data_IF_282727583095
#
_entry.id   IF_282727583095
#
_cell.length_a   1.000
_cell.length_b   1.000
_cell.length_c   1.000
_cell.angle_alpha   90.00
_cell.angle_beta   90.00
_cell.angle_gamma   90.00
#
_symmetry.space_group_name_H-M   'P 1'
#
loop_
_entity.id
_entity.type
_entity.pdbx_description
1 polymer ?
#
# COMPACT_ATOMS: atom_id res chain seq x y z
N UNK A 1 65.87 27.99 33.19
CA UNK A 1 65.23 27.73 31.54
C UNK A 1 64.51 26.47 32.11
N UNK A 2 63.20 27.07 32.24
CA UNK A 2 62.01 25.81 32.13
C UNK A 2 60.91 25.66 30.80
N UNK A 3 61.08 25.11 29.77
CA UNK A 3 61.17 24.69 28.66
C UNK A 3 59.56 24.53 28.53
N UNK A 4 58.64 25.29 28.43
CA UNK A 4 56.96 25.60 28.06
C UNK A 4 57.04 24.39 26.96
N UNK A 5 56.05 23.44 27.03
CA UNK A 5 55.39 22.21 25.80
C UNK A 5 54.23 22.66 25.22
N UNK A 6 53.79 23.01 24.29
CA UNK A 6 52.25 23.69 23.64
C UNK A 6 51.96 22.65 23.00
N UNK A 7 50.82 21.85 23.88
CA UNK A 7 50.17 20.51 22.74
C UNK A 7 49.20 21.04 22.67
N UNK A 8 49.25 21.10 20.80
CA UNK A 8 48.43 21.08 19.50
C UNK A 8 47.26 20.30 19.93
N UNK A 9 46.18 20.78 20.24
CA UNK A 9 45.19 19.57 20.23
C UNK A 9 44.60 19.36 18.59
N UNK A 10 44.66 18.79 17.67
CA UNK A 10 44.09 18.65 16.43
C UNK A 10 42.64 17.56 16.63
N UNK A 11 41.60 18.83 16.44
CA UNK A 11 40.39 18.10 16.73
C UNK A 11 40.07 17.59 14.82
N UNK A 12 39.97 16.43 14.62
CA UNK A 12 39.46 15.65 13.62
C UNK A 12 38.04 15.71 13.17
N UNK A 13 37.35 16.83 12.94
CA UNK A 13 36.28 16.99 12.41
C UNK A 13 35.66 15.43 11.68
N UNK A 14 35.44 13.96 12.01
CA UNK A 14 34.56 13.27 10.88
C UNK A 14 33.81 13.59 10.47
N UNK A 15 33.74 14.01 9.65
CA UNK A 15 31.90 14.25 8.80
C UNK A 15 31.49 12.96 8.37
N UNK A 16 30.74 12.54 9.23
CA UNK A 16 29.65 10.98 8.75
C UNK A 16 29.18 11.45 7.39
N UNK A 17 29.22 11.49 6.77
CA UNK A 17 28.53 11.46 5.02
C UNK A 17 27.52 9.46 5.53
N UNK A 18 26.16 10.06 6.21
CA UNK A 18 25.09 9.14 5.88
C UNK A 18 24.80 9.26 4.40
N UNK A 19 25.14 8.30 3.90
CA UNK A 19 24.17 7.35 2.83
C UNK A 19 23.09 7.46 3.19
N UNK A 20 22.22 8.26 2.69
CA UNK A 20 20.60 7.72 2.89
C UNK A 20 20.59 6.71 1.86
N UNK A 21 20.71 5.49 2.47
CA UNK A 21 20.36 4.45 1.29
C UNK A 21 19.02 4.71 0.59
N UNK A 22 19.40 5.20 -0.86
CA UNK A 22 18.25 5.76 -1.74
C UNK A 22 17.57 4.16 -1.91
N UNK A 23 16.17 4.14 -1.39
CA UNK A 23 15.21 3.25 -1.61
C UNK A 23 15.28 2.33 -3.16
N UNK A 24 15.41 1.24 -2.98
CA UNK A 24 16.03 0.95 -4.31
C UNK A 24 14.71 1.30 -5.44
N UNK A 25 14.31 1.26 -6.10
CA UNK A 25 13.73 2.46 -7.54
C UNK A 25 12.80 0.85 -7.73
N UNK A 26 11.28 1.32 -7.75
CA UNK A 26 10.34 0.45 -7.78
C UNK A 26 10.58 -0.46 -9.45
N UNK A 27 10.74 -1.37 -9.01
CA UNK A 27 10.64 -2.28 -10.45
C UNK A 27 9.36 -2.45 -11.04
N UNK A 28 9.47 -2.01 -12.56
CA UNK A 28 8.40 -2.43 -13.27
C UNK A 28 9.00 -3.15 -14.54
N UNK A 29 8.13 -4.35 -14.45
CA UNK A 29 8.59 -5.29 -16.03
C UNK A 29 7.34 -4.85 -17.07
N UNK A 30 7.51 -4.63 -18.13
CA UNK A 30 6.44 -4.13 -19.52
C UNK A 30 6.92 -5.46 -20.36
N UNK A 31 5.38 -6.07 -20.55
CA UNK A 31 5.54 -7.01 -21.58
C UNK A 31 5.52 -6.06 -23.08
N UNK A 32 5.62 -6.49 -24.23
CA UNK A 32 5.18 -5.73 -25.37
C UNK A 32 3.89 -5.74 -25.80
N UNK A 33 3.63 -5.03 -26.22
CA UNK A 33 1.83 -4.44 -26.70
C UNK A 33 1.60 -5.43 -27.84
N UNK A 34 0.89 -6.46 -27.89
CA UNK A 34 0.44 -7.03 -28.98
C UNK A 34 -0.33 -5.60 -29.98
N UNK A 35 -0.50 -6.25 -31.52
CA UNK A 35 -1.26 -5.77 -32.28
C UNK A 35 -1.85 -6.51 -32.49
N UNK A 36 -3.24 -6.12 -32.98
CA UNK A 36 -4.36 -7.53 -34.20
C UNK A 36 -5.02 -6.23 -35.43
N UNK A 37 -4.91 -6.10 -36.44
CA UNK A 37 -5.45 -5.50 -37.40
C UNK A 37 -7.16 -6.31 -37.90
N UNK A 38 -7.97 -5.90 -37.59
CA UNK A 38 -9.45 -6.15 -37.37
C UNK A 38 -10.05 -5.70 -38.89
N UNK A 39 -9.58 -4.52 -39.46
CA UNK A 39 -10.43 -3.74 -40.40
C UNK A 39 -10.74 -4.43 -41.85
N UNK A 40 -10.21 -5.37 -42.02
CA UNK A 40 -10.01 -6.11 -43.59
C UNK A 40 -10.06 -4.84 -44.65
N UNK A 41 -8.79 -4.61 -44.19
CA UNK A 41 -8.46 -2.94 -45.68
C UNK A 41 -7.64 -4.12 -46.44
N UNK A 42 -7.87 -3.89 -47.56
CA UNK A 42 -7.15 -3.99 -48.93
C UNK A 42 -5.56 -3.74 -48.79
N UNK A 43 -4.95 -2.80 -48.42
CA UNK A 43 -3.67 -2.41 -47.64
C UNK A 43 -2.98 -2.96 -47.33
N UNK A 44 -1.40 -3.56 -47.51
CA UNK A 44 -0.82 -4.26 -46.37
C UNK A 44 -0.20 -2.89 -45.56
N UNK A 45 -0.58 -2.86 -44.56
CA UNK A 45 0.44 -2.12 -43.20
C UNK A 45 1.16 -2.23 -42.74
N UNK A 46 1.19 -3.48 -41.88
CA UNK A 46 1.79 -3.99 -41.29
C UNK A 46 3.24 -3.62 -41.02
N UNK A 47 4.31 -3.10 -41.81
CA UNK A 47 5.10 -2.68 -41.71
C UNK A 47 5.36 -0.76 -40.88
N UNK A 48 4.00 -0.83 -41.00
CA UNK A 48 3.75 0.83 -40.51
C UNK A 48 3.24 0.83 -38.97
N UNK A 49 2.35 -0.44 -38.86
CA UNK A 49 1.67 -0.34 -37.81
C UNK A 49 3.24 -0.83 -36.70
N UNK A 50 4.04 -1.82 -37.29
CA UNK A 50 5.04 -2.31 -36.76
C UNK A 50 5.86 -1.22 -35.73
N UNK A 51 6.48 -0.30 -37.09
CA UNK A 51 7.39 0.75 -36.48
C UNK A 51 6.16 1.82 -35.29
N UNK A 52 4.96 2.32 -35.65
CA UNK A 52 4.14 2.57 -34.99
C UNK A 52 4.03 1.67 -33.27
N UNK A 53 4.00 0.33 -33.16
CA UNK A 53 3.87 0.05 -31.99
C UNK A 53 4.80 0.17 -31.64
N UNK A 54 6.44 0.23 -31.76
CA UNK A 54 7.72 -0.17 -31.20
C UNK A 54 8.29 1.62 -31.24
N UNK A 55 7.43 1.90 -31.72
CA UNK A 55 7.90 3.65 -31.22
C UNK A 55 6.97 4.25 -30.11
N UNK A 56 5.75 3.45 -30.39
CA UNK A 56 4.85 3.63 -28.93
C UNK A 56 5.50 2.95 -27.47
N UNK A 57 5.94 1.60 -27.60
CA UNK A 57 6.26 1.46 -26.64
C UNK A 57 7.92 2.06 -25.95
N UNK A 58 8.42 2.35 -27.23
CA UNK A 58 10.19 2.83 -26.73
C UNK A 58 9.70 4.15 -25.94
N UNK A 59 8.61 4.74 -26.36
CA UNK A 59 8.12 6.52 -25.75
C UNK A 59 7.58 5.84 -24.07
N UNK A 60 6.99 4.55 -24.19
CA UNK A 60 5.94 4.27 -22.93
C UNK A 60 7.23 4.25 -22.06
N UNK A 61 8.16 3.53 -22.19
CA UNK A 61 9.55 2.76 -21.67
C UNK A 61 10.52 3.83 -20.94
N UNK A 62 10.42 4.90 -22.18
CA UNK A 62 11.21 5.85 -21.41
C UNK A 62 10.19 6.65 -20.75
N UNK A 63 9.68 7.19 -20.66
CA UNK A 63 9.01 7.69 -19.57
C UNK A 63 8.27 6.88 -17.96
N UNK A 64 8.60 5.87 -18.12
CA UNK A 64 8.42 5.01 -16.78
C UNK A 64 9.80 5.44 -16.53
N UNK A 65 11.02 5.34 -17.54
CA UNK A 65 12.11 5.30 -16.92
C UNK A 65 13.17 6.92 -16.42
N UNK A 66 12.35 7.57 -17.57
CA UNK A 66 12.80 9.32 -16.78
C UNK A 66 12.02 9.20 -15.47
N UNK A 67 11.08 8.78 -14.84
CA UNK A 67 10.57 9.01 -12.98
C UNK A 67 11.90 7.93 -12.38
N UNK A 68 12.33 9.10 -11.32
CA UNK A 68 13.79 8.18 -10.65
C UNK A 68 13.03 7.00 -9.62
N UNK A 69 11.40 7.34 -9.32
CA UNK A 69 10.87 6.53 -8.52
C UNK A 69 11.18 5.01 -9.28
N UNK A 70 10.78 4.86 -10.35
CA UNK A 70 10.91 3.31 -11.36
C UNK A 70 12.24 2.95 -11.97
N UNK A 71 12.24 1.74 -12.05
CA UNK A 71 13.17 1.05 -12.64
C UNK A 71 12.54 0.01 -13.23
N UNK A 72 13.07 0.37 -14.52
CA UNK A 72 12.71 -0.96 -15.51
C UNK A 72 13.49 -2.28 -16.01
N UNK A 73 12.45 -3.42 -15.29
CA UNK A 73 13.08 -4.80 -15.36
C UNK A 73 12.64 -5.83 -16.44
N UNK A 74 13.73 -6.51 -16.50
CA UNK A 74 13.29 -7.76 -17.75
C UNK A 74 11.98 -8.18 -17.70
N UNK A 75 11.38 -9.00 -16.48
CA UNK A 75 10.42 -9.80 -15.75
C UNK A 75 9.64 -9.37 -15.18
N UNK A 76 8.63 -9.61 -14.45
CA UNK A 76 8.25 -9.95 -13.17
C UNK A 76 8.71 -10.67 -12.21
N UNK A 77 9.62 -11.35 -12.94
CA UNK A 77 10.10 -12.65 -11.71
C UNK A 77 11.61 -12.29 -11.13
N UNK A 78 11.80 -10.54 -12.09
CA UNK A 78 13.16 -9.97 -11.99
C UNK A 78 13.00 -8.89 -10.57
N UNK A 79 12.01 -8.94 -9.70
CA UNK A 79 12.21 -8.08 -8.73
C UNK A 79 10.67 -7.21 -9.09
N UNK A 80 10.41 -7.19 -10.27
CA UNK A 80 9.10 -5.93 -10.63
C UNK A 80 8.12 -6.00 -9.26
N UNK A 81 7.74 -4.91 -9.23
CA UNK A 81 6.38 -4.50 -8.27
C UNK A 81 5.40 -4.41 -9.03
N UNK A 82 5.77 -3.54 -10.43
CA UNK A 82 4.42 -3.62 -11.16
C UNK A 82 4.83 -4.60 -12.32
N UNK A 83 3.48 -4.75 -13.37
CA UNK A 83 3.47 -5.59 -14.52
C UNK A 83 2.70 -4.69 -15.72
N UNK A 84 2.99 -3.89 -16.45
CA UNK A 84 2.57 -3.17 -17.48
C UNK A 84 2.36 -4.21 -18.59
N UNK A 85 0.98 -4.62 -19.38
CA UNK A 85 0.52 -5.55 -20.42
C UNK A 85 -0.72 -4.69 -21.16
N UNK A 86 -0.68 -4.74 -22.56
CA UNK A 86 -1.27 -4.15 -23.19
C UNK A 86 -1.63 -4.39 -23.97
N UNK A 87 -2.50 -4.51 -25.31
CA UNK A 87 -2.93 -4.86 -26.64
C UNK A 87 -3.43 -3.55 -28.01
N UNK A 88 -3.06 -3.02 -28.97
CA UNK A 88 -3.55 -2.59 -29.68
C UNK A 88 -4.59 -3.35 -30.51
N UNK A 89 -5.79 -2.96 -31.07
CA UNK A 89 -6.34 -3.56 -32.19
C UNK A 89 -6.97 -2.48 -32.99
N UNK A 90 -6.75 -2.08 -34.49
CA UNK A 90 -6.91 -1.85 -35.57
C UNK A 90 -8.56 -2.11 -35.77
N UNK A 91 -9.39 -1.47 -35.46
CA UNK A 91 -10.93 -1.80 -36.39
C UNK A 91 -10.76 -0.75 -37.89
N UNK A 92 -10.51 0.51 -37.65
CA UNK A 92 -10.99 0.76 -38.91
C UNK A 92 -9.96 1.83 -39.17
N UNK A 93 -9.48 2.65 -40.79
CA UNK A 93 -8.94 3.64 -40.52
C UNK A 93 -9.11 4.73 -39.49
N UNK A 94 -10.36 5.17 -39.10
CA UNK A 94 -10.88 6.00 -38.31
C UNK A 94 -10.58 5.69 -37.09
N UNK A 95 -10.90 4.44 -36.21
CA UNK A 95 -11.10 4.25 -35.15
C UNK A 95 -9.74 2.81 -34.48
N UNK A 96 -9.15 2.99 -33.68
CA UNK A 96 -8.25 1.85 -32.92
C UNK A 96 -8.24 1.66 -31.53
N UNK A 97 -8.33 0.70 -31.22
CA UNK A 97 -8.62 0.55 -29.37
C UNK A 97 -7.29 0.17 -29.10
N UNK A 98 -6.99 0.57 -27.68
CA UNK A 98 -6.08 0.38 -26.72
C UNK A 98 -6.18 -0.33 -25.74
N UNK A 99 -6.23 -1.60 -25.55
CA UNK A 99 -6.69 -2.16 -24.04
C UNK A 99 -5.04 -1.98 -23.26
N UNK A 100 -5.08 -1.29 -21.92
CA UNK A 100 -4.02 -1.15 -21.18
C UNK A 100 -4.28 -1.71 -19.85
N UNK A 101 -3.10 -2.43 -19.12
CA UNK A 101 -3.67 -2.90 -17.80
C UNK A 101 -2.06 -2.43 -17.01
N UNK A 102 -2.25 -2.40 -15.79
CA UNK A 102 -0.95 -2.22 -14.69
C UNK A 102 -1.48 -3.05 -13.85
N UNK A 103 -0.58 -3.99 -13.37
CA UNK A 103 -0.87 -5.18 -12.39
C UNK A 103 0.06 -5.04 -11.17
N UNK A 104 -0.26 -5.10 -9.73
CA UNK A 104 0.78 -5.07 -8.34
C UNK A 104 0.56 -6.46 -8.53
N UNK A 105 2.39 -6.95 -9.05
CA UNK A 105 2.74 -8.26 -8.71
C UNK A 105 2.59 -8.78 -7.04
N UNK A 106 3.00 -8.43 -6.46
CA UNK A 106 3.13 -8.58 -4.78
C UNK A 106 1.58 -8.96 -4.37
N UNK A 107 0.30 -7.59 -4.56
CA UNK A 107 -0.72 -7.80 -4.52
C UNK A 107 -1.61 -9.06 -5.08
N UNK A 108 -1.01 -8.98 -6.49
CA UNK A 108 -1.56 -9.80 -7.41
C UNK A 108 -2.65 -9.35 -7.66
N UNK A 109 -2.87 -8.13 -7.81
CA UNK A 109 -3.96 -7.23 -8.17
C UNK A 109 -4.42 -6.30 -9.44
N UNK A 110 -4.84 -6.33 -10.01
CA UNK A 110 -5.29 -4.82 -11.04
C UNK A 110 -5.38 -3.27 -10.58
N UNK A 111 -4.57 -2.69 -10.61
CA UNK A 111 -4.32 -1.26 -10.56
C UNK A 111 -4.88 -0.72 -11.71
N UNK A 112 -5.13 -0.87 -12.67
CA UNK A 112 -5.73 -0.23 -14.04
C UNK A 112 -6.10 -1.45 -14.60
N UNK A 113 -7.04 -1.37 -15.36
CA UNK A 113 -7.61 -2.38 -16.69
C UNK A 113 -8.38 -1.10 -17.31
N UNK A 114 -8.26 -0.78 -18.55
CA UNK A 114 -8.77 0.37 -19.52
C UNK A 114 -8.85 0.00 -20.82
N UNK A 115 -9.67 0.19 -21.56
CA UNK A 115 -10.04 0.15 -22.86
C UNK A 115 -10.21 1.63 -22.96
N UNK A 116 -9.09 2.27 -24.13
CA UNK A 116 -9.47 3.69 -24.65
C UNK A 116 -9.62 3.44 -26.40
N UNK A 117 -10.10 4.58 -26.85
CA UNK A 117 -10.46 4.49 -28.04
C UNK A 117 -9.73 5.63 -28.10
N UNK A 118 -9.18 5.75 -29.88
CA UNK A 118 -8.39 6.97 -30.53
C UNK A 118 -8.69 7.07 -32.28
N UNK A 119 -8.71 7.82 -32.48
CA UNK A 119 -9.05 7.88 -34.12
C UNK A 119 -8.01 8.47 -34.72
N UNK A 120 -7.90 7.81 -36.02
CA UNK A 120 -6.95 8.35 -37.07
C UNK A 120 -5.56 7.25 -36.97
N UNK A 121 -5.45 6.51 -38.37
CA UNK A 121 -4.48 5.84 -38.35
C UNK A 121 -3.42 6.38 -39.09
N UNK A 122 -2.48 7.32 -38.26
CA UNK A 122 -1.13 7.94 -38.67
C UNK A 122 -0.44 8.06 -37.43
N UNK A 123 1.17 8.53 -37.54
CA UNK A 123 2.05 8.53 -36.57
C UNK A 123 1.58 9.66 -35.66
N UNK A 124 1.22 10.82 -35.89
CA UNK A 124 0.43 11.77 -34.95
C UNK A 124 -1.02 11.21 -34.40
N UNK A 125 -1.79 10.33 -34.62
CA UNK A 125 -3.09 10.10 -33.78
C UNK A 125 -2.37 9.02 -32.88
N UNK A 126 -1.29 8.08 -33.21
CA UNK A 126 -0.41 7.12 -32.68
C UNK A 126 0.34 7.81 -31.63
N UNK A 127 1.25 9.02 -31.59
CA UNK A 127 1.98 9.67 -30.64
C UNK A 127 0.89 10.29 -29.71
N UNK A 128 -0.41 11.24 -30.12
CA UNK A 128 -1.11 11.36 -28.99
C UNK A 128 -1.78 10.10 -28.49
N UNK A 129 -1.72 8.91 -28.74
CA UNK A 129 -2.47 8.21 -27.74
C UNK A 129 -1.71 7.32 -27.02
N UNK A 130 -0.32 7.49 -27.23
CA UNK A 130 1.03 7.31 -26.40
C UNK A 130 0.85 8.10 -25.51
N UNK A 131 0.78 9.35 -25.38
CA UNK A 131 1.45 10.27 -24.92
C UNK A 131 0.18 10.39 -23.51
N UNK A 132 -1.07 9.98 -23.65
CA UNK A 132 -2.05 9.89 -23.48
C UNK A 132 -2.12 8.04 -21.86
N UNK A 133 -2.06 7.45 -22.61
CA UNK A 133 -1.48 5.52 -22.28
C UNK A 133 -0.51 6.18 -21.03
N UNK A 134 0.47 6.74 -21.17
CA UNK A 134 1.66 7.14 -20.69
C UNK A 134 1.47 7.79 -19.49
N UNK A 135 0.83 8.77 -19.32
CA UNK A 135 -0.15 9.77 -18.90
C UNK A 135 -0.39 8.82 -17.58
N UNK A 136 -1.58 8.02 -17.95
CA UNK A 136 -2.57 6.73 -17.08
C UNK A 136 -1.66 5.73 -16.72
N UNK A 137 -0.62 5.31 -17.37
CA UNK A 137 0.25 4.14 -16.98
C UNK A 137 0.75 4.98 -15.61
N UNK A 138 1.37 6.06 -15.61
CA UNK A 138 2.58 6.84 -15.04
C UNK A 138 1.13 7.32 -13.46
N UNK A 139 0.12 7.09 -13.71
CA UNK A 139 -0.80 7.82 -12.83
C UNK A 139 -1.18 6.52 -11.82
N UNK A 140 -1.18 5.22 -12.46
CA UNK A 140 -1.62 3.80 -12.00
C UNK A 140 -0.34 3.41 -11.20
N UNK A 141 1.08 3.29 -11.82
CA UNK A 141 2.18 3.20 -11.04
C UNK A 141 2.63 4.14 -9.92
N UNK A 142 1.82 5.43 -10.02
CA UNK A 142 2.22 6.09 -8.44
C UNK A 142 0.92 5.86 -7.82
N UNK A 143 0.39 5.02 -7.91
CA UNK A 143 -0.87 4.03 -6.59
C UNK A 143 0.10 4.07 -5.80
N UNK A 144 0.05 4.23 -4.55
CA UNK A 144 1.01 3.24 -3.97
C UNK A 144 0.67 2.22 -3.16
N UNK A 145 1.54 0.91 -3.80
CA UNK A 145 1.21 0.00 -2.73
C UNK A 145 0.26 -0.58 -1.47
N UNK A 146 -0.48 -0.90 -1.27
CA UNK A 146 -1.25 -1.14 -0.34
C UNK A 146 -0.34 -1.67 0.86
N UNK A 147 -0.29 -0.46 2.15
CA UNK A 147 0.90 -1.20 3.09
C UNK A 147 0.44 -2.48 3.81
N UNK A 148 1.04 -3.55 3.85
CA UNK A 148 1.34 -4.65 4.58
C UNK A 148 0.98 -4.15 5.92
N UNK A 149 -0.36 -4.81 6.51
CA UNK A 149 -0.82 -4.43 7.98
C UNK A 149 -0.97 -5.61 8.86
N UNK A 150 -0.08 -6.19 9.80
CA UNK A 150 -0.22 -7.22 10.69
C UNK A 150 -1.23 -6.68 11.90
N UNK A 151 -2.63 -6.63 11.50
CA UNK A 151 -3.66 -6.12 12.41
C UNK A 151 -3.43 -7.63 13.60
N UNK A 152 -3.15 -7.58 14.92
CA UNK A 152 -3.23 -8.32 16.04
C UNK A 152 -4.60 -8.86 16.68
N UNK A 153 -4.85 -9.78 17.51
CA UNK A 153 -6.28 -10.11 18.09
C UNK A 153 -6.07 -8.99 19.10
N UNK A 154 -7.73 -7.89 19.15
CA UNK A 154 -7.99 -7.03 20.10
C UNK A 154 -7.98 -7.59 21.42
N UNK A 155 -7.17 -7.29 22.30
CA UNK A 155 -7.53 -7.65 24.06
C UNK A 155 -8.51 -6.99 24.34
N UNK A 156 -9.08 -7.63 26.02
CA UNK A 156 -9.86 -7.01 26.72
C UNK A 156 -9.12 -6.69 28.37
N UNK A 157 -8.89 -5.54 28.40
CA UNK A 157 -8.59 -4.83 29.54
C UNK A 157 -9.90 -4.65 30.44
N UNK A 158 -10.14 -5.61 30.88
CA UNK A 158 -11.68 -5.13 32.31
C UNK A 158 -10.82 -4.78 33.80
N UNK A 159 -11.46 -3.73 33.70
CA UNK A 159 -11.30 -2.65 34.76
C UNK A 159 -12.82 -2.67 35.80
N UNK A 160 -13.54 -3.54 35.79
CA UNK A 160 -14.40 -4.26 36.18
C UNK A 160 -14.33 -4.88 37.58
N UNK A 161 -14.31 -4.67 39.54
CA UNK A 161 -14.33 -5.54 40.55
C UNK A 161 -14.88 -7.12 40.22
N UNK A 162 -15.92 -7.27 39.27
CA UNK A 162 -16.52 -8.80 38.61
C UNK A 162 -15.21 -9.22 38.29
N UNK A 163 -15.97 -11.03 38.93
CA UNK A 163 -14.61 -12.19 39.07
C UNK A 163 -14.97 -12.13 37.41
N UNK A 164 -13.66 -13.27 36.87
CA UNK A 164 -13.29 -13.15 35.88
C UNK A 164 -13.99 -14.74 35.05
N UNK A 165 -14.32 -15.07 35.96
CA UNK A 165 -15.00 -16.77 35.41
C UNK A 165 -16.61 -16.83 34.53
N UNK A 166 -16.85 -15.59 34.43
CA UNK A 166 -18.35 -16.14 33.88
C UNK A 166 -18.61 -15.48 32.85
N UNK A 167 -17.86 -14.74 31.70
CA UNK A 167 -17.77 -14.09 30.75
C UNK A 167 -16.89 -14.37 30.14
N UNK A 168 -15.58 -15.22 30.33
CA UNK A 168 -14.36 -15.04 29.44
C UNK A 168 -14.80 -15.90 28.14
N UNK A 169 -15.35 -16.91 27.92
CA UNK A 169 -15.78 -17.40 26.38
C UNK A 169 -16.74 -16.51 25.69
N UNK A 170 -17.49 -16.07 26.46
CA UNK A 170 -18.48 -15.14 26.04
C UNK A 170 -17.43 -12.99 25.52
N UNK A 171 -16.20 -12.84 26.22
CA UNK A 171 -15.71 -11.93 25.69
C UNK A 171 -14.55 -12.54 24.61
N UNK A 172 -13.96 -13.44 24.84
CA UNK A 172 -13.07 -13.82 24.22
C UNK A 172 -13.91 -14.06 22.29
N UNK A 173 -15.17 -14.50 22.35
CA UNK A 173 -16.36 -14.28 20.82
C UNK A 173 -16.50 -12.93 20.51
N UNK A 174 -16.91 -11.65 21.47
CA UNK A 174 -16.69 -10.85 20.96
C UNK A 174 -15.66 -9.57 20.61
N UNK A 175 -14.12 -10.45 21.40
CA UNK A 175 -12.89 -10.05 20.18
C UNK A 175 -12.56 -10.50 19.05
N UNK A 176 -12.97 -11.64 19.18
CA UNK A 176 -12.78 -12.28 18.14
C UNK A 176 -13.66 -11.54 16.92
N UNK A 177 -14.65 -10.96 17.51
CA UNK A 177 -15.45 -10.97 16.67
C UNK A 177 -15.30 -8.87 16.06
N UNK A 178 -14.45 -8.53 16.80
CA UNK A 178 -14.18 -6.91 16.84
C UNK A 178 -12.77 -7.37 15.73
N UNK A 179 -12.18 -8.44 16.16
CA UNK A 179 -11.07 -8.33 15.29
C UNK A 179 -11.09 -8.66 13.92
N UNK A 180 -12.01 -9.40 13.93
CA UNK A 180 -12.44 -10.05 12.12
C UNK A 180 -12.93 -8.91 11.54
N UNK A 181 -13.91 -8.15 12.61
CA UNK A 181 -14.56 -6.77 11.69
C UNK A 181 -13.83 -5.84 11.29
N UNK A 182 -12.69 -5.52 12.07
CA UNK A 182 -11.60 -5.13 11.77
C UNK A 182 -10.52 -5.16 10.44
N UNK A 183 -9.88 -6.18 10.48
CA UNK A 183 -9.73 -6.90 9.57
C UNK A 183 -9.95 -6.40 8.20
N UNK A 184 -11.24 -7.36 8.19
CA UNK A 184 -12.29 -7.32 6.97
C UNK A 184 -12.77 -5.64 6.21
N UNK A 185 -13.07 -4.64 7.72
CA UNK A 185 -13.13 -3.39 6.70
C UNK A 185 -11.94 -2.18 6.75
N UNK A 186 -10.36 -3.18 7.06
CA UNK A 186 -9.31 -2.43 6.47
C UNK A 186 -8.85 -3.45 4.90
N UNK A 187 -9.43 -4.38 4.63
CA UNK A 187 -9.01 -5.13 3.99
C UNK A 187 -9.89 -4.28 2.74
N UNK A 188 -11.26 -4.23 3.03
CA UNK A 188 -11.67 -3.49 2.16
C UNK A 188 -11.24 -2.43 1.54
N UNK A 189 -11.07 -1.44 2.28
CA UNK A 189 -10.39 0.12 1.82
C UNK A 189 -9.58 0.11 1.12
N UNK A 190 -9.31 -0.97 0.45
CA UNK A 190 -8.10 -0.90 -0.42
C UNK A 190 -6.34 -0.34 -0.36
N UNK A 191 -6.08 0.61 1.20
CA UNK A 191 -5.49 1.12 1.59
C UNK A 191 -4.24 0.23 2.31
N UNK A 192 -4.72 -1.09 2.84
CA UNK A 192 -4.08 -1.67 3.40
C UNK A 192 -3.93 -3.48 3.18
N UNK A 193 -3.32 -4.23 3.10
CA UNK A 193 -3.40 -5.33 2.62
C UNK A 193 -2.82 -6.69 4.26
N UNK A 194 -3.85 -7.03 4.56
CA UNK A 194 -4.21 -7.39 5.70
C UNK A 194 -2.71 -8.74 5.84
N UNK A 195 -1.78 -8.70 6.46
CA UNK A 195 -0.99 -9.90 6.82
C UNK A 195 -1.52 -10.70 7.77
N UNK A 196 -1.74 -12.73 7.73
CA UNK A 196 -2.00 -13.28 8.81
C UNK A 196 -1.30 -13.32 9.83
N UNK A 197 -1.76 -13.58 10.68
CA UNK A 197 -1.01 -13.06 12.25
C UNK A 197 -1.62 -14.45 12.71
N UNK A 198 -0.90 -15.42 12.85
CA UNK A 198 -1.19 -16.95 12.87
C UNK A 198 -1.14 -17.10 14.49
N UNK A 199 -1.58 -17.64 15.10
CA UNK A 199 -1.95 -17.94 16.35
C UNK A 199 -1.31 -18.43 17.93
N UNK A 200 0.06 -18.49 17.18
CA UNK A 200 1.28 -18.37 18.30
C UNK A 200 1.95 -17.79 18.40
N UNK A 201 2.25 -16.77 17.57
CA UNK A 201 2.93 -15.14 17.26
C UNK A 201 2.70 -14.60 18.53
N UNK A 202 0.54 -14.33 18.42
CA UNK A 202 0.01 -13.47 19.00
C UNK A 202 -0.24 -14.45 20.59
N UNK A 203 0.13 -15.15 21.39
CA UNK A 203 -0.50 -15.66 22.41
C UNK A 203 0.66 -15.68 23.20
N UNK A 204 1.74 -15.69 23.10
CA UNK A 204 2.97 -15.64 24.50
C UNK A 204 2.29 -14.66 25.58
N UNK A 205 2.17 -12.99 25.30
CA UNK A 205 2.12 -12.00 26.01
C UNK A 205 1.13 -11.25 25.13
N UNK A 206 0.49 -9.93 26.38
CA UNK A 206 -0.33 -9.33 26.44
C UNK A 206 0.22 -8.03 25.55
N UNK A 207 0.15 -8.00 24.10
CA UNK A 207 0.77 -6.60 23.09
C UNK A 207 0.43 -5.78 23.60
N UNK A 208 -0.91 -5.29 24.73
CA UNK A 208 -0.90 -4.13 24.99
C UNK A 208 0.19 -3.53 26.01
N UNK A 209 0.59 -4.47 26.53
CA UNK A 209 1.80 -4.12 27.45
C UNK A 209 3.19 -4.28 27.20
N UNK A 210 3.98 -4.75 26.11
CA UNK A 210 4.71 -5.08 25.58
C UNK A 210 5.75 -3.93 25.30
N UNK A 211 5.45 -2.75 25.02
CA UNK A 211 5.91 -1.53 24.30
C UNK A 211 5.97 -1.21 22.74
N UNK A 212 5.62 -1.95 22.24
CA UNK A 212 6.28 -2.14 20.93
C UNK A 212 7.22 -3.54 20.54
N UNK A 213 6.44 -4.22 20.91
CA UNK A 213 7.22 -5.66 20.57
C UNK A 213 6.17 -6.05 19.13
N UNK A 214 5.33 -6.31 18.83
CA UNK A 214 4.41 -6.11 17.93
C UNK A 214 4.94 -5.91 16.62
N UNK A 215 5.61 -4.87 16.90
CA UNK A 215 5.81 -4.09 15.77
C UNK A 215 7.62 -5.26 15.12
N UNK A 216 8.48 -5.41 15.72
CA UNK A 216 9.31 -6.68 15.93
C UNK A 216 8.74 -8.12 15.21
N UNK A 217 7.16 -8.58 15.91
CA UNK A 217 6.35 -9.75 15.13
C UNK A 217 6.14 -9.24 13.70
N UNK A 218 5.43 -8.15 13.73
CA UNK A 218 4.74 -7.88 12.29
C UNK A 218 5.80 -7.57 10.95
N UNK A 219 7.10 -7.37 11.12
CA UNK A 219 8.29 -7.18 10.48
C UNK A 219 8.66 -8.44 10.18
N UNK A 220 8.63 -9.75 11.09
CA UNK A 220 9.32 -11.14 10.69
C UNK A 220 7.66 -11.28 9.80
N UNK A 221 7.12 -11.32 10.07
CA UNK A 221 5.42 -11.57 9.41
C UNK A 221 5.44 -11.26 7.94
N UNK A 222 6.81 -9.94 7.80
CA UNK A 222 6.40 -9.08 6.79
C UNK A 222 5.47 -7.89 5.85
N UNK A 223 5.10 -7.50 7.59
CA UNK A 223 4.20 -6.74 7.55
C UNK A 223 4.79 -5.28 7.49
N UNK A 224 4.54 -4.23 7.41
CA UNK A 224 5.01 -2.66 6.90
C UNK A 224 4.61 -2.27 8.32
N UNK A 225 3.67 -2.60 8.55
CA UNK A 225 3.08 -1.36 10.00
C UNK A 225 2.36 -3.00 11.08
N UNK A 226 1.95 -2.63 12.05
CA UNK A 226 1.36 -3.51 13.20
C UNK A 226 0.65 -2.75 13.63
N UNK A 227 -0.87 -3.09 13.85
CA UNK A 227 -1.92 -2.70 14.94
C UNK A 227 -2.53 -3.57 15.88
N UNK A 228 -2.97 -2.56 16.71
CA UNK A 228 -2.96 -3.51 18.15
C UNK A 228 -3.84 -2.17 18.73
N UNK A 229 -5.39 -3.61 19.47
CA UNK A 229 -6.23 -3.02 19.43
C UNK A 229 -7.00 -3.49 21.06
N UNK A 230 -6.96 -2.33 21.99
CA UNK A 230 -7.52 -2.69 23.17
C UNK A 230 -9.19 -2.15 22.83
N UNK A 231 -9.67 -2.67 23.57
CA UNK A 231 -11.19 -3.02 24.38
C UNK A 231 -11.55 -2.78 26.14
N UNK A 232 -11.32 -1.86 26.96
CA UNK A 232 -11.47 -1.28 28.21
C UNK A 232 -12.83 -1.21 28.74
N UNK A 233 -13.19 -2.77 29.18
CA UNK A 233 -14.38 -2.62 29.99
C UNK A 233 -14.40 -1.64 31.13
N UNK A 234 -15.29 -0.65 31.29
CA UNK A 234 -15.27 0.23 32.75
C UNK A 234 -16.38 -0.37 33.77
N UNK A 235 -17.43 -0.51 33.00
CA UNK A 235 -18.64 -1.46 33.96
C UNK A 235 -19.75 -2.59 33.33
N UNK A 236 -20.38 -2.88 33.17
CA UNK A 236 -20.86 -3.60 32.51
C UNK A 236 -21.84 -2.70 31.25
N UNK A 237 -21.87 -1.48 30.94
CA UNK A 237 -22.42 -1.13 30.05
C UNK A 237 -21.52 0.56 30.16
N UNK A 238 -20.28 0.54 29.92
CA UNK A 238 -19.14 1.16 29.93
C UNK A 238 -18.10 0.91 29.20
N UNK A 239 -17.58 1.29 27.96
CA UNK A 239 -16.29 0.81 28.14
C UNK A 239 -15.51 1.93 27.11
N UNK A 240 -14.30 2.00 26.60
CA UNK A 240 -13.57 2.80 25.81
C UNK A 240 -12.82 1.75 24.81
N UNK A 241 -12.29 2.48 23.89
CA UNK A 241 -11.67 1.62 22.48
C UNK A 241 -10.50 2.47 22.61
N UNK A 242 -9.53 1.90 22.53
CA UNK A 242 -8.08 2.41 21.95
C UNK A 242 -7.87 1.26 20.59
N UNK A 243 -6.96 2.10 19.72
CA UNK A 243 -5.83 1.49 18.78
C UNK A 243 -4.79 1.95 18.77
N UNK A 244 -3.69 1.39 18.29
CA UNK A 244 -2.52 1.97 18.15
C UNK A 244 -1.55 1.57 16.65
N UNK A 245 -1.19 1.84 16.05
CA UNK A 245 -0.51 1.54 14.60
C UNK A 245 0.99 1.97 14.41
N UNK A 246 2.09 1.18 14.45
CA UNK A 246 3.02 1.36 14.18
C UNK A 246 3.73 1.07 13.09
N UNK A 247 5.17 1.49 12.79
CA UNK A 247 5.73 1.32 11.39
C UNK A 247 6.68 -0.10 12.26
N UNK A 248 6.68 -1.30 11.32
CA UNK A 248 7.31 -1.89 12.02
C UNK A 248 8.80 -1.93 11.95
N UNK A 249 9.56 -1.15 11.68
CA UNK A 249 10.40 -1.26 10.90
C UNK A 249 11.38 -0.19 12.11
N UNK A 250 10.76 0.97 12.06
CA UNK A 250 11.12 2.18 13.10
C UNK A 250 10.30 1.89 14.56
N UNK A 251 9.89 1.22 14.72
CA UNK A 251 8.69 1.41 15.88
C UNK A 251 7.51 2.73 16.17
N UNK A 252 8.37 3.68 15.01
CA UNK A 252 7.40 5.07 14.97
C UNK A 252 5.68 4.40 15.42
N UNK A 253 5.07 5.24 16.18
CA UNK A 253 3.44 5.09 16.18
C UNK A 253 3.27 6.18 15.40
N UNK A 254 2.39 5.58 13.87
CA UNK A 254 2.11 6.46 12.78
C UNK A 254 0.40 6.61 12.97
N UNK A 255 -0.63 5.93 13.83
CA UNK A 255 -1.81 5.99 14.01
C UNK A 255 -1.76 5.87 15.58
N UNK A 256 -3.02 6.11 15.92
CA UNK A 256 -3.82 6.05 17.27
C UNK A 256 -4.89 6.79 17.20
N UNK A 257 -6.07 5.80 17.81
CA UNK A 257 -7.22 6.24 18.00
C UNK A 257 -7.80 5.87 19.19
N UNK A 258 -9.03 6.84 19.97
CA UNK A 258 -9.38 6.42 21.08
C UNK A 258 -10.81 6.86 20.48
N UNK A 259 -11.79 5.92 21.65
CA UNK A 259 -13.26 6.44 20.83
C UNK A 259 -14.17 7.14 22.00
N UNK A 260 -13.27 7.82 23.19
CA UNK A 260 -13.66 8.09 24.50
C UNK A 260 -14.71 7.16 25.06
N UNK A 261 -15.56 7.46 26.33
CA UNK A 261 -16.24 6.81 27.11
C UNK A 261 -17.15 6.36 26.04
N UNK A 262 -18.01 5.32 25.96
CA UNK A 262 -19.13 4.97 25.51
C UNK A 262 -19.72 3.72 26.25
N UNK A 263 -21.00 3.91 25.95
CA UNK A 263 -22.58 3.32 26.81
C UNK A 263 -22.60 2.04 25.84
N UNK A 264 -22.85 1.17 26.37
CA UNK A 264 -23.11 -0.03 25.51
C UNK A 264 -22.31 -1.48 26.40
N UNK A 265 -22.89 -2.91 25.99
CA UNK A 265 -22.44 -4.06 26.39
C UNK A 265 -21.17 -4.56 25.38
N UNK A 266 -20.83 -5.83 25.53
CA UNK A 266 -19.77 -6.22 24.79
C UNK A 266 -19.94 -6.52 23.06
N UNK A 267 -21.32 -6.86 22.88
CA UNK A 267 -22.16 -6.99 21.87
C UNK A 267 -21.94 -5.57 20.81
N UNK A 268 -21.34 -4.41 21.28
CA UNK A 268 -21.48 -3.04 20.57
C UNK A 268 -19.84 -2.80 20.58
N UNK A 269 -19.43 -3.61 21.27
CA UNK A 269 -17.87 -3.12 20.85
C UNK A 269 -17.25 -3.51 19.23
N UNK A 270 -17.64 -4.37 18.62
CA UNK A 270 -17.70 -4.34 16.54
C UNK A 270 -17.70 -3.18 16.07
N UNK A 271 -19.15 -2.64 16.06
CA UNK A 271 -19.63 -1.10 15.68
C UNK A 271 -18.50 -0.19 16.14
N UNK A 272 -18.45 -0.19 17.24
CA UNK A 272 -17.41 1.22 18.19
C UNK A 272 -16.15 1.07 17.47
N UNK A 273 -15.38 -0.33 16.87
CA UNK A 273 -14.37 -0.41 16.96
C UNK A 273 -13.89 -0.11 15.40
N UNK A 274 -14.84 -0.69 14.64
CA UNK A 274 -14.95 -0.67 12.97
C UNK A 274 -14.86 1.00 13.02
N UNK A 275 -15.99 1.89 13.69
CA UNK A 275 -16.35 2.90 13.00
C UNK A 275 -15.20 3.96 13.48
N UNK A 276 -14.45 3.45 14.81
CA UNK A 276 -12.74 4.45 15.31
C UNK A 276 -12.04 4.24 14.51
N UNK A 277 -11.69 2.83 13.92
CA UNK A 277 -10.19 2.40 12.58
C UNK A 277 -11.07 2.96 11.34
N UNK A 278 -11.83 3.04 10.52
CA UNK A 278 -12.65 3.42 9.32
C UNK A 278 -12.44 5.00 9.53
N UNK A 279 -12.84 6.21 10.41
CA UNK A 279 -12.69 7.00 10.70
C UNK A 279 -11.61 7.73 10.76
N UNK A 280 -10.24 7.00 11.53
CA UNK A 280 -9.35 7.25 11.79
C UNK A 280 -7.95 7.17 10.57
N UNK A 281 -8.33 5.52 10.04
CA UNK A 281 -7.38 4.88 9.25
C UNK A 281 -7.25 5.02 7.84
N UNK A 282 -8.78 5.10 7.70
CA UNK A 282 -9.58 5.29 6.39
C UNK A 282 -10.14 7.09 5.63
N UNK A 283 -10.86 7.45 6.50
CA UNK A 283 -11.45 8.64 6.23
C UNK A 283 -10.38 10.42 6.38
N UNK A 284 -10.02 9.73 7.51
CA UNK A 284 -9.38 10.96 7.93
C UNK A 284 -7.94 11.20 7.14
N UNK A 285 -7.65 10.16 6.80
CA UNK A 285 -5.79 10.10 5.38
C UNK A 285 -6.39 10.59 4.01
N UNK A 286 -7.49 9.95 3.54
CA UNK A 286 -8.23 10.44 2.79
C UNK A 286 -8.66 12.10 1.66
N UNK A 287 -8.92 12.54 3.43
CA UNK A 287 -8.79 13.84 2.97
C UNK A 287 -7.88 14.76 3.20
N UNK A 288 -6.73 14.04 3.65
CA UNK A 288 -5.22 14.76 3.63
C UNK A 288 -4.60 14.42 1.97
N UNK A 289 -4.76 13.22 1.53
CA UNK A 289 -4.13 13.07 0.31
C UNK A 289 -4.98 14.09 -0.70
N UNK A 290 -6.32 14.60 -0.72
CA UNK A 290 -6.82 15.45 -2.12
C UNK A 290 -6.22 16.15 -2.32
N UNK A 291 -5.75 16.07 -3.50
CA UNK A 291 -5.41 17.38 -4.21
C UNK A 291 -6.22 18.89 -3.63
N UNK A 292 -5.47 19.71 -3.36
CA UNK A 292 -6.05 21.01 -2.94
C UNK A 292 -6.64 21.37 -4.27
N UNK A 293 -7.91 21.84 -4.59
CA UNK A 293 -8.17 22.29 -5.90
C UNK A 293 -7.65 23.60 -5.63
N UNK A 294 -7.03 24.63 -6.54
CA UNK A 294 -6.60 25.89 -6.67
C UNK A 294 -7.33 26.70 -7.95
#
# INVERSE_FOLDING_TARGET
MHRSRLILSAFLLFVLSSRADAEPAIGVAMDDFSYTDTSAEPANQTAAHERRLSAFMAALRRDIGADRRYRLVPSAQHGAAFKVIGGIQKTSTLVQWAKVAVIDVGAKKLVMDKLYTFRGDNDESWERAEIFVSREVMAALATPAPVALAVFDFELEDMTAASATTSAASDASYLAEVTGSVREALGQSGRYRIVDVGGEAAKARALRDCGGCEAAIAQKLGADQSLIGVVRRVSRTEYTLGFQVRDARTDAVVARGDSGLRLGADYSWKRGAVRLVSDRLIESQQATDAPKAR
#
